data_IF_419575318966
#
_entry.id   IF_419575318966
#
_cell.length_a   1.000
_cell.length_b   1.000
_cell.length_c   1.000
_cell.angle_alpha   90.00
_cell.angle_beta   90.00
_cell.angle_gamma   90.00
#
_symmetry.space_group_name_H-M   'P 1'
#
loop_
_entity.id
_entity.type
_entity.pdbx_description
1 polymer ?
#
# COMPACT_ATOMS: atom_id res chain seq x y z
N UNK A 1 -20.42 30.03 8.68
CA UNK A 1 -20.36 29.46 7.24
C UNK A 1 -19.31 28.89 6.78
N UNK A 2 -19.03 27.45 6.39
CA UNK A 2 -18.33 27.07 5.98
C UNK A 2 -17.24 27.45 4.65
N UNK A 3 -15.90 27.26 4.50
CA UNK A 3 -15.12 27.10 3.18
C UNK A 3 -15.68 26.20 2.01
N UNK A 4 -16.46 26.96 1.19
CA UNK A 4 -17.00 26.30 -0.15
C UNK A 4 -15.63 25.89 -1.15
N UNK A 5 -15.54 25.33 -2.00
CA UNK A 5 -14.41 25.57 -3.59
C UNK A 5 -15.46 26.60 -4.42
N UNK A 6 -14.59 27.33 -4.58
CA UNK A 6 -15.23 28.90 -5.29
C UNK A 6 -15.52 28.53 -6.99
N UNK A 7 -14.57 27.32 -7.27
CA UNK A 7 -14.94 26.51 -8.63
C UNK A 7 -14.32 25.07 -8.80
N UNK A 8 -14.49 24.34 -9.63
CA UNK A 8 -13.90 23.12 -10.06
C UNK A 8 -12.33 23.48 -10.38
N UNK A 9 -11.76 22.21 -9.89
CA UNK A 9 -10.52 21.96 -10.13
C UNK A 9 -10.01 21.75 -11.68
N UNK A 10 -9.43 22.07 -12.28
CA UNK A 10 -9.10 21.53 -13.54
C UNK A 10 -8.50 20.10 -13.89
N UNK A 11 -8.65 19.33 -14.91
CA UNK A 11 -8.02 18.16 -15.11
C UNK A 11 -6.78 17.64 -14.61
N UNK A 12 -5.70 18.58 -15.25
CA UNK A 12 -3.99 18.74 -15.38
C UNK A 12 -3.87 19.06 -13.92
N UNK A 13 -4.74 19.71 -13.41
CA UNK A 13 -4.30 20.40 -11.49
C UNK A 13 -4.34 18.84 -10.64
N UNK A 14 -6.19 18.41 -11.11
CA UNK A 14 -6.34 17.34 -10.28
C UNK A 14 -5.26 15.77 -10.74
N UNK A 15 -5.08 15.90 -11.80
CA UNK A 15 -4.20 14.36 -12.19
C UNK A 15 -2.77 15.50 -11.35
N UNK A 16 -2.04 15.86 -11.03
CA UNK A 16 -1.25 16.63 -10.54
C UNK A 16 -0.93 15.99 -8.84
N UNK A 17 -1.88 16.47 -8.18
CA UNK A 17 -2.66 16.29 -7.19
C UNK A 17 -2.11 14.92 -7.01
N UNK A 18 -3.00 13.94 -7.73
CA UNK A 18 -2.98 12.57 -7.68
C UNK A 18 -1.79 11.40 -7.95
N UNK A 19 -0.98 12.37 -9.46
CA UNK A 19 0.20 11.96 -9.21
C UNK A 19 0.92 11.38 -7.79
N UNK A 20 1.12 11.74 -7.02
CA UNK A 20 1.88 11.64 -5.80
C UNK A 20 1.30 10.08 -4.88
N UNK A 21 0.18 9.77 -5.40
CA UNK A 21 -0.92 8.83 -4.48
C UNK A 21 -0.33 7.00 -5.63
N UNK A 22 0.99 7.02 -5.41
CA UNK A 22 1.47 5.56 -6.03
C UNK A 22 1.12 4.37 -4.61
N UNK A 23 0.59 3.45 -4.92
CA UNK A 23 0.48 2.67 -3.82
C UNK A 23 2.13 1.07 -3.97
N UNK A 24 2.43 1.27 -2.84
CA UNK A 24 3.99 0.48 -3.09
C UNK A 24 3.26 -0.84 -3.08
N UNK A 25 3.97 -2.39 -3.51
CA UNK A 25 4.40 -3.50 -3.27
C UNK A 25 4.51 -3.84 -2.02
N UNK A 26 3.99 -5.24 -1.78
CA UNK A 26 3.89 -5.85 -0.47
C UNK A 26 5.14 -6.21 -0.43
N UNK A 27 5.95 -5.71 0.60
CA UNK A 27 7.76 -6.81 0.36
C UNK A 27 7.28 -8.30 1.20
N UNK A 28 6.74 -9.23 0.39
CA UNK A 28 7.05 -10.10 1.11
C UNK A 28 8.37 -11.46 0.83
N UNK A 29 8.53 -11.78 1.90
CA UNK A 29 9.37 -12.78 2.49
C UNK A 29 9.30 -14.11 1.85
N UNK A 30 10.21 -15.28 1.85
CA UNK A 30 10.03 -17.11 1.16
C UNK A 30 10.30 -17.16 3.26
N UNK A 31 9.00 -17.71 3.69
CA UNK A 31 9.32 -18.80 4.58
C UNK A 31 10.33 -19.56 4.70
N UNK A 32 11.36 -19.59 5.28
CA UNK A 32 12.22 -21.09 5.49
C UNK A 32 11.58 -22.57 6.07
N UNK A 33 10.27 -22.74 6.45
CA UNK A 33 10.40 -23.40 6.72
C UNK A 33 9.31 -24.45 5.75
N UNK A 34 8.31 -23.99 4.67
CA UNK A 34 7.59 -23.88 3.79
C UNK A 34 7.30 -23.49 2.24
N UNK A 35 8.92 -22.56 2.13
CA UNK A 35 8.86 -21.99 0.76
C UNK A 35 7.97 -20.78 0.93
N UNK A 36 6.83 -21.00 1.37
CA UNK A 36 5.63 -20.27 0.89
C UNK A 36 5.55 -18.26 1.48
N UNK A 37 5.18 -17.44 0.78
CA UNK A 37 5.46 -15.84 0.84
C UNK A 37 4.36 -15.80 2.13
N UNK A 38 5.50 -14.97 2.57
CA UNK A 38 5.33 -14.24 4.30
C UNK A 38 5.46 -13.11 4.26
N UNK A 39 4.69 -12.59 5.01
CA UNK A 39 5.55 -10.86 5.55
C UNK A 39 6.42 -10.75 6.47
N UNK A 40 6.85 -10.05 5.65
CA UNK A 40 8.46 -9.98 6.96
C UNK A 40 7.95 -9.57 8.37
N UNK A 41 8.80 -9.96 9.58
CA UNK A 41 8.91 -10.10 10.70
C UNK A 41 7.23 -10.60 11.42
N UNK A 42 6.32 -11.51 10.96
CA UNK A 42 5.58 -11.92 11.26
C UNK A 42 5.09 -13.75 10.76
N UNK A 43 4.51 -13.92 11.87
CA UNK A 43 4.06 -15.66 11.49
C UNK A 43 4.22 -15.90 10.49
N UNK A 44 3.99 -17.30 9.28
CA UNK A 44 3.48 -17.58 8.41
C UNK A 44 2.43 -18.21 9.00
N UNK A 45 1.99 -17.36 8.25
CA UNK A 45 0.25 -18.27 8.19
C UNK A 45 -0.19 -19.56 7.74
N UNK A 46 0.49 -20.36 7.08
CA UNK A 46 0.04 -21.31 6.82
C UNK A 46 1.14 -22.64 7.64
N UNK A 47 2.52 -22.22 8.07
CA UNK A 47 3.17 -23.49 9.04
C UNK A 47 3.32 -22.71 10.59
N UNK A 48 2.37 -21.75 10.68
CA UNK A 48 2.39 -21.42 12.15
C UNK A 48 3.62 -21.23 12.52
N UNK A 49 5.12 -21.14 11.87
CA UNK A 49 6.64 -21.00 11.99
C UNK A 49 7.06 -19.03 12.11
N UNK A 50 7.84 -19.42 12.83
CA UNK A 50 8.00 -17.88 13.55
C UNK A 50 9.49 -17.76 13.93
N UNK A 51 10.48 -17.47 12.95
CA UNK A 51 11.89 -17.24 12.54
C UNK A 51 11.80 -16.29 11.47
#
# INVERSE_FOLDING_TARGET
MTPLPKRRLSTARQGNRRASFSVKTAGLAKCAHCGKLKQGHTRCKECGFYK
#
